data_IF_283590615270
#
_entry.id   IF_283590615270
#
_cell.length_a   1.000
_cell.length_b   1.000
_cell.length_c   1.000
_cell.angle_alpha   90.00
_cell.angle_beta   90.00
_cell.angle_gamma   90.00
#
_symmetry.space_group_name_H-M   'P 1'
#
loop_
_entity.id
_entity.type
_entity.pdbx_description
1 polymer ?
#
# COMPACT_ATOMS: atom_id res chain seq x y z
N UNK A 1 13.23 -19.95 0.06
CA UNK A 1 11.70 -19.86 0.54
C UNK A 1 11.46 -18.19 -0.16
N UNK A 2 10.57 -17.97 -0.44
CA UNK A 2 10.24 -16.63 -0.99
C UNK A 2 9.23 -15.87 -0.91
N UNK A 3 9.18 -14.75 -0.09
CA UNK A 3 7.52 -14.12 0.33
C UNK A 3 7.99 -12.50 -0.40
N UNK A 4 6.58 -12.84 -1.63
CA UNK A 4 6.57 -11.39 -2.23
C UNK A 4 5.42 -10.69 -2.28
N UNK A 5 5.09 -9.90 -2.02
CA UNK A 5 3.90 -8.54 -2.26
C UNK A 5 3.84 -7.89 -3.11
N UNK A 6 3.06 -7.61 -3.85
CA UNK A 6 2.63 -6.07 -4.68
C UNK A 6 1.45 -6.34 -4.34
N UNK A 7 1.30 -4.70 -4.05
CA UNK A 7 0.12 -3.56 -3.65
C UNK A 7 0.29 -2.51 -4.58
N UNK A 8 -1.33 -2.28 -4.82
CA UNK A 8 -1.53 -1.27 -5.75
C UNK A 8 -2.73 -0.39 -4.50
N UNK A 9 -2.62 0.99 -5.02
CA UNK A 9 -3.73 2.03 -4.15
C UNK A 9 -2.80 3.50 -4.27
N UNK A 10 -3.58 4.28 -3.48
CA UNK A 10 -3.28 5.59 -3.00
C UNK A 10 -2.36 6.16 -1.82
N UNK A 11 -1.23 7.34 -1.93
CA UNK A 11 -0.77 7.41 -0.96
C UNK A 11 -1.38 7.97 0.31
N UNK A 12 -1.56 8.20 1.33
CA UNK A 12 -2.24 8.49 2.48
C UNK A 12 -1.74 9.76 2.81
N UNK A 13 -0.81 9.90 2.74
CA UNK A 13 -0.43 11.56 3.10
C UNK A 13 1.47 11.47 2.03
N UNK A 14 2.04 12.74 1.84
CA UNK A 14 3.21 12.94 1.37
C UNK A 14 4.83 12.20 2.26
N UNK A 15 5.19 11.00 1.77
CA UNK A 15 6.03 10.21 1.96
C UNK A 15 7.35 11.26 2.87
N UNK A 16 7.32 10.30 4.28
CA UNK A 16 8.35 10.90 5.10
C UNK A 16 9.64 10.44 4.32
N UNK A 17 11.16 11.32 3.95
CA UNK A 17 12.15 11.13 3.50
C UNK A 17 13.32 11.31 4.48
N UNK A 18 13.97 10.37 4.97
CA UNK A 18 15.33 10.19 6.14
C UNK A 18 16.36 9.54 5.17
N UNK A 19 17.57 9.72 5.53
CA UNK A 19 18.69 9.42 5.90
C UNK A 19 18.89 7.90 7.10
N UNK A 20 19.36 7.01 7.09
CA UNK A 20 19.94 6.48 7.84
C UNK A 20 21.33 6.69 9.03
N UNK A 21 21.59 6.54 10.00
CA UNK A 21 22.88 6.96 10.50
C UNK A 21 24.29 6.57 9.43
N UNK A 22 23.80 5.47 8.82
CA UNK A 22 24.77 5.14 8.20
C UNK A 22 24.76 5.40 6.70
N UNK A 23 24.14 6.90 6.72
CA UNK A 23 23.97 7.15 4.77
C UNK A 23 22.80 6.51 4.14
N UNK A 24 21.86 5.88 3.96
CA UNK A 24 21.28 5.02 3.12
C UNK A 24 20.14 5.83 3.27
N UNK A 25 19.66 6.00 2.04
CA UNK A 25 18.26 7.00 1.66
C UNK A 25 17.09 5.93 2.28
N UNK A 26 16.17 6.44 2.91
CA UNK A 26 14.45 5.73 3.45
C UNK A 26 13.34 6.66 3.29
N UNK A 27 12.76 6.03 2.69
CA UNK A 27 11.14 6.45 2.15
C UNK A 27 10.19 6.05 3.21
N UNK A 28 9.41 6.66 4.06
CA UNK A 28 8.50 6.02 4.63
C UNK A 28 7.33 6.29 4.03
N UNK A 29 5.74 5.73 3.51
CA UNK A 29 4.99 6.10 2.99
C UNK A 29 3.54 4.36 3.44
N UNK A 30 2.39 5.49 3.57
CA UNK A 30 0.89 4.41 3.95
C UNK A 30 0.55 4.39 2.56
N UNK A 31 -0.19 2.99 2.26
CA UNK A 31 -0.96 2.91 1.20
C UNK A 31 -2.31 2.42 1.39
N UNK A 32 -3.01 3.22 0.82
CA UNK A 32 -4.64 2.74 0.96
C UNK A 32 -5.44 1.92 -0.15
N UNK A 33 -5.36 0.79 0.40
CA UNK A 33 -5.68 0.07 -0.85
C UNK A 33 -7.44 -0.46 -0.69
N UNK A 34 -7.82 -0.74 -1.92
CA UNK A 34 -9.43 -0.74 -1.96
C UNK A 34 -9.81 -2.10 -2.87
N UNK A 35 -10.64 -3.17 -2.06
CA UNK A 35 -11.05 -3.87 -3.18
C UNK A 35 -12.24 -3.79 -3.31
N UNK A 36 -12.77 -3.79 -4.77
CA UNK A 36 -14.19 -3.90 -5.18
C UNK A 36 -14.40 -5.32 -5.58
N UNK A 37 -15.85 -5.89 -4.76
CA UNK A 37 -15.94 -7.22 -5.00
C UNK A 37 -17.45 -7.29 -5.41
N UNK A 38 -18.19 -8.21 -6.32
CA UNK A 38 -19.37 -8.23 -6.44
C UNK A 38 -20.03 -9.03 -5.74
N UNK A 39 -20.85 -8.87 -4.62
CA UNK A 39 -21.67 -9.40 -3.54
C UNK A 39 -22.18 -10.54 -4.20
N UNK A 40 -22.12 -11.72 -3.94
CA UNK A 40 -22.80 -12.93 -4.50
C UNK A 40 -24.33 -13.03 -4.09
N UNK A 41 -24.92 -12.49 -3.14
CA UNK A 41 -26.34 -12.76 -2.49
C UNK A 41 -27.28 -11.61 -3.35
N UNK A 42 -26.49 -10.01 -3.26
CA UNK A 42 -27.28 -8.67 -3.16
C UNK A 42 -27.02 -8.81 -4.71
N UNK A 43 -25.94 -9.04 -5.86
CA UNK A 43 -25.25 -8.95 -6.90
C UNK A 43 -25.01 -7.30 -7.03
N UNK A 44 -24.80 -6.59 -5.71
CA UNK A 44 -24.20 -5.24 -5.94
C UNK A 44 -22.36 -5.08 -5.78
N UNK A 45 -21.90 -4.15 -6.38
CA UNK A 45 -20.29 -3.71 -6.17
C UNK A 45 -20.39 -3.47 -4.81
N UNK A 46 -19.51 -4.18 -3.87
CA UNK A 46 -19.06 -3.56 -2.59
C UNK A 46 -17.47 -3.79 -2.70
#
# INVERSE_FOLDING_TARGET
MLNKVILIGHLTRDVEFRYTPRGTAVAKFGIATNRRFKDSTTGEMR
#
